data_IF_145117034885
#
_entry.id   IF_145117034885
#
_cell.length_a   1.000
_cell.length_b   1.000
_cell.length_c   1.000
_cell.angle_alpha   90.00
_cell.angle_beta   90.00
_cell.angle_gamma   90.00
#
_symmetry.space_group_name_H-M   'P 1'
#
loop_
_entity.id
_entity.type
_entity.pdbx_description
1 polymer ?
#
# COMPACT_ATOMS: atom_id res chain seq x y z
N UNK A 1 -4.58 -49.03 68.93
CA UNK A 1 -4.26 -47.97 68.96
C UNK A 1 -4.23 -47.53 67.40
N UNK A 2 -5.12 -47.84 66.36
CA UNK A 2 -4.43 -47.44 64.70
C UNK A 2 -4.65 -46.38 64.08
N UNK A 3 -3.99 -45.72 63.81
CA UNK A 3 -4.23 -44.08 62.66
C UNK A 3 -4.32 -44.68 61.52
N UNK A 4 -5.34 -44.53 61.05
CA UNK A 4 -5.43 -44.93 59.54
C UNK A 4 -5.17 -43.23 59.07
N UNK A 5 -4.21 -43.62 57.92
CA UNK A 5 -3.65 -42.01 57.12
C UNK A 5 -4.75 -42.48 55.64
N UNK A 6 -5.08 -41.17 55.82
CA UNK A 6 -5.66 -40.88 54.74
C UNK A 6 -4.92 -40.39 53.70
N UNK A 7 -5.03 -40.71 52.22
CA UNK A 7 -4.72 -39.84 51.34
C UNK A 7 -5.12 -38.97 50.65
N UNK A 8 -4.45 -38.15 50.45
CA UNK A 8 -4.79 -36.62 49.90
C UNK A 8 -4.91 -36.45 48.25
N UNK A 9 -5.69 -36.61 47.53
CA UNK A 9 -5.57 -36.73 46.41
C UNK A 9 -5.05 -35.37 45.66
N UNK A 10 -4.38 -35.53 44.92
CA UNK A 10 -3.65 -34.05 44.34
C UNK A 10 -4.14 -34.00 42.74
N UNK A 11 -5.44 -33.09 43.19
CA UNK A 11 -5.75 -33.29 41.63
C UNK A 11 -4.76 -32.19 40.60
N UNK A 12 -4.43 -32.78 39.53
CA UNK A 12 -3.54 -31.97 38.22
C UNK A 12 -5.09 -31.52 37.71
N UNK A 13 -4.63 -30.49 37.47
CA UNK A 13 -5.48 -29.14 36.62
C UNK A 13 -4.89 -29.16 35.44
N UNK A 14 -4.81 -29.92 34.19
CA UNK A 14 -4.50 -29.42 33.16
C UNK A 14 -5.36 -28.42 32.62
N UNK A 15 -4.33 -26.96 32.53
CA UNK A 15 -4.50 -25.51 32.26
C UNK A 15 -4.09 -25.84 30.26
N UNK A 16 -5.27 -26.25 29.75
CA UNK A 16 -5.17 -26.24 28.46
C UNK A 16 -4.60 -24.86 27.62
N UNK A 17 -3.60 -24.69 27.78
CA UNK A 17 -3.22 -23.51 26.59
C UNK A 17 -3.41 -23.33 25.35
N UNK A 18 -4.28 -22.38 25.03
CA UNK A 18 -4.93 -21.71 23.91
C UNK A 18 -3.16 -21.30 23.62
N UNK A 19 -2.45 -22.44 22.76
CA UNK A 19 -1.46 -21.33 22.02
C UNK A 19 -2.62 -20.69 20.69
N UNK A 20 -2.57 -19.92 20.77
CA UNK A 20 -3.14 -18.69 19.49
C UNK A 20 -2.08 -19.07 18.47
N UNK A 21 -1.97 -19.92 17.22
CA UNK A 21 -1.37 -19.84 16.07
C UNK A 21 -1.49 -18.60 15.74
N UNK A 22 -0.25 -17.37 15.93
CA UNK A 22 0.09 -16.48 15.15
C UNK A 22 0.18 -17.13 13.44
N UNK A 23 -0.95 -16.74 12.76
CA UNK A 23 -1.01 -17.41 11.10
C UNK A 23 0.78 -16.40 10.19
N UNK A 24 1.80 -16.93 10.25
CA UNK A 24 3.27 -16.29 10.20
C UNK A 24 2.43 -16.13 8.38
N UNK A 25 2.06 -14.42 8.08
CA UNK A 25 1.96 -14.61 6.98
C UNK A 25 2.97 -14.38 6.27
N UNK A 26 2.99 -15.38 5.30
CA UNK A 26 4.27 -16.35 4.14
C UNK A 26 4.07 -15.20 3.18
N UNK A 27 5.53 -14.80 2.45
CA UNK A 27 5.83 -13.70 1.51
C UNK A 27 5.02 -13.89 0.44
N UNK A 28 4.30 -12.29 0.70
CA UNK A 28 2.75 -12.26 -0.28
C UNK A 28 1.53 -11.79 0.88
N UNK A 29 1.75 -11.72 2.10
CA UNK A 29 0.57 -11.68 2.90
C UNK A 29 -0.24 -10.32 2.98
N UNK A 30 1.22 -8.59 2.36
CA UNK A 30 0.47 -8.02 2.11
C UNK A 30 -0.22 -7.65 0.95
N UNK A 31 -0.36 -8.77 -0.17
CA UNK A 31 -1.01 -8.62 -0.48
C UNK A 31 -3.03 -8.86 -0.64
N UNK A 32 -3.35 -9.53 0.28
CA UNK A 32 -4.27 -9.92 1.46
C UNK A 32 -5.06 -8.73 1.43
N UNK A 33 -5.03 -7.46 1.70
CA UNK A 33 -5.07 -6.83 2.06
C UNK A 33 -6.20 -5.72 1.21
N UNK A 34 -5.31 -6.03 -0.32
CA UNK A 34 -6.40 -5.26 -1.67
C UNK A 34 -7.16 -5.91 -2.08
N UNK A 35 -8.17 -5.26 -1.99
CA UNK A 35 -9.74 -5.94 -2.14
C UNK A 35 -9.56 -6.46 -3.68
N UNK A 36 -10.51 -7.40 -3.92
CA UNK A 36 -10.81 -7.79 -5.46
C UNK A 36 -11.27 -6.91 -6.11
N UNK A 37 -10.69 -6.74 -7.27
CA UNK A 37 -11.38 -6.17 -8.28
C UNK A 37 -11.03 -4.31 -7.77
N UNK A 38 -9.39 -4.26 -6.89
CA UNK A 38 -9.24 -2.98 -6.90
C UNK A 38 -8.81 -2.10 -7.95
N UNK A 39 -8.79 -0.97 -7.63
CA UNK A 39 -8.27 0.10 -8.65
C UNK A 39 -6.87 0.17 -8.77
N UNK A 40 -6.23 -0.19 -9.56
CA UNK A 40 -4.71 0.12 -10.06
C UNK A 40 -4.41 1.20 -11.26
N UNK A 41 -3.45 1.85 -10.43
CA UNK A 41 -2.51 3.12 -11.56
C UNK A 41 -1.17 3.16 -11.51
N UNK A 42 -0.71 3.37 -12.88
CA UNK A 42 0.84 3.77 -12.67
C UNK A 42 0.42 4.94 -14.00
N UNK A 43 1.05 6.06 -12.88
CA UNK A 43 1.30 7.07 -13.20
C UNK A 43 2.45 8.01 -13.74
N UNK A 44 2.98 8.12 -14.61
CA UNK A 44 4.30 8.70 -15.57
C UNK A 44 4.56 10.23 -15.26
N UNK A 45 5.55 10.83 -15.13
CA UNK A 45 5.88 12.53 -15.09
C UNK A 45 7.43 12.26 -15.53
N UNK A 46 7.78 13.09 -16.45
CA UNK A 46 9.37 13.53 -16.85
C UNK A 46 9.47 15.23 -16.39
N UNK A 47 10.29 15.11 -16.07
CA UNK A 47 10.84 16.81 -15.66
C UNK A 47 11.58 17.28 -17.14
N UNK A 48 11.33 18.39 -17.77
CA UNK A 48 11.77 19.04 -18.59
C UNK A 48 13.23 19.30 -18.32
N UNK A 49 14.39 18.99 -18.80
CA UNK A 49 15.45 19.38 -19.54
C UNK A 49 16.00 20.42 -18.66
N UNK A 50 16.92 20.15 -17.69
CA UNK A 50 17.29 21.04 -16.06
C UNK A 50 16.35 21.54 -15.01
N UNK A 51 14.89 20.81 -14.95
CA UNK A 51 14.58 20.58 -14.02
C UNK A 51 13.87 19.82 -13.25
N UNK A 52 14.97 18.87 -13.46
CA UNK A 52 14.67 17.20 -12.95
C UNK A 52 15.07 17.13 -11.28
N UNK A 53 15.86 18.55 -10.49
CA UNK A 53 15.50 18.49 -9.13
C UNK A 53 14.75 19.56 -8.49
N UNK A 54 14.21 20.44 -9.52
CA UNK A 54 13.21 21.09 -8.76
C UNK A 54 11.73 20.11 -9.34
N UNK A 55 11.20 18.78 -10.19
CA UNK A 55 10.29 18.32 -9.48
C UNK A 55 10.45 17.70 -9.31
N UNK A 56 11.82 16.96 -8.82
CA UNK A 56 11.75 15.82 -7.73
C UNK A 56 11.66 16.75 -6.39
N UNK A 57 12.06 18.32 -5.94
CA UNK A 57 11.74 18.83 -4.60
C UNK A 57 10.01 19.11 -4.59
N UNK A 58 9.88 19.20 -5.60
CA UNK A 58 8.20 19.32 -5.70
C UNK A 58 7.27 18.33 -5.54
N UNK A 59 7.91 17.13 -6.21
CA UNK A 59 6.92 15.26 -5.95
C UNK A 59 7.17 14.60 -4.60
N UNK A 60 8.22 14.94 -4.15
CA UNK A 60 8.36 14.32 -2.97
C UNK A 60 7.60 14.37 -1.57
N UNK A 61 6.70 15.66 -1.39
CA UNK A 61 6.15 15.57 -0.37
C UNK A 61 4.93 15.03 -0.52
N UNK A 62 4.42 14.79 -1.26
CA UNK A 62 3.12 13.59 -1.70
C UNK A 62 3.67 12.73 -1.19
N UNK A 63 4.57 12.03 -0.63
CA UNK A 63 4.65 10.61 -0.46
C UNK A 63 4.45 10.12 0.92
N UNK A 64 4.29 11.43 1.87
CA UNK A 64 3.58 11.47 3.05
C UNK A 64 2.44 12.11 3.38
N UNK A 65 2.05 12.87 2.08
CA UNK A 65 0.26 13.14 1.82
C UNK A 65 -0.14 12.73 1.55
N UNK A 66 0.22 11.43 0.63
CA UNK A 66 -0.73 10.36 0.26
C UNK A 66 -0.66 8.79 0.74
N UNK A 67 0.27 8.93 1.53
CA UNK A 67 0.17 7.70 2.72
C UNK A 67 -0.47 8.06 3.73
N UNK A 68 -1.00 9.36 4.50
CA UNK A 68 -1.57 9.66 5.08
C UNK A 68 -3.35 9.45 4.57
N UNK A 69 -3.39 9.50 3.15
CA UNK A 69 -4.86 9.42 2.36
C UNK A 69 -5.21 7.77 2.60
N UNK A 70 -6.95 7.91 4.05
CA UNK A 70 -7.25 6.12 4.15
C UNK A 70 -7.64 5.75 2.87
N UNK A 71 -7.74 6.29 1.64
CA UNK A 71 -8.51 6.18 0.23
C UNK A 71 -7.60 5.71 -0.69
N UNK A 72 -6.34 5.94 -0.08
CA UNK A 72 -5.18 4.85 -1.10
C UNK A 72 -4.41 3.90 -0.21
N UNK A 73 -4.54 2.60 -0.59
CA UNK A 73 -4.23 1.13 0.12
C UNK A 73 -2.83 1.04 -0.59
N UNK A 74 -1.99 1.30 -1.16
CA UNK A 74 -0.34 1.39 -1.84
C UNK A 74 0.05 2.59 -2.58
N UNK A 75 1.07 2.81 -2.11
CA UNK A 75 1.42 4.70 -2.64
C UNK A 75 3.01 4.48 -2.71
N UNK A 76 3.51 4.13 -4.00
CA UNK A 76 5.26 4.07 -4.50
C UNK A 76 5.16 5.17 -5.25
N UNK A 77 6.19 6.31 -4.83
CA UNK A 77 6.66 6.84 -5.64
C UNK A 77 8.24 6.64 -6.30
N UNK A 78 8.78 6.69 -7.22
CA UNK A 78 9.99 5.45 -7.87
C UNK A 78 10.33 6.59 -9.00
N UNK A 79 11.67 6.63 -8.69
CA UNK A 79 13.02 7.70 -9.65
C UNK A 79 13.62 6.60 -10.46
N UNK A 80 13.16 6.98 -12.25
CA UNK A 80 14.10 5.76 -12.80
C UNK A 80 15.60 6.59 -12.72
N UNK A 81 16.42 5.28 -12.45
CA UNK A 81 17.90 5.27 -12.34
C UNK A 81 18.71 5.77 -13.96
N UNK A 82 17.96 5.45 -14.47
CA UNK A 82 18.52 5.57 -15.83
C UNK A 82 18.49 6.58 -16.81
N UNK A 83 17.25 7.17 -16.21
CA UNK A 83 16.94 8.67 -16.69
C UNK A 83 16.28 9.06 -15.46
N UNK A 84 17.11 10.24 -14.85
CA UNK A 84 17.09 11.03 -13.58
C UNK A 84 15.76 12.07 -13.61
N UNK A 85 14.72 12.57 -13.37
CA UNK A 85 14.10 13.35 -13.72
C UNK A 85 12.46 12.84 -14.01
N UNK A 86 12.70 10.94 -14.41
CA UNK A 86 11.25 10.25 -14.59
C UNK A 86 10.85 10.05 -13.31
N UNK A 87 9.91 9.95 -12.98
CA UNK A 87 9.18 9.45 -11.75
C UNK A 87 8.00 8.44 -12.39
N UNK A 88 7.94 7.63 -11.50
CA UNK A 88 6.72 6.73 -11.60
C UNK A 88 5.75 6.79 -10.67
N UNK A 89 4.78 6.96 -10.21
CA UNK A 89 3.63 6.44 -9.33
C UNK A 89 3.45 5.02 -9.65
N UNK A 90 3.14 4.58 -8.67
CA UNK A 90 2.21 2.89 -8.49
C UNK A 90 1.18 3.31 -7.49
N UNK A 91 0.53 3.23 -7.96
CA UNK A 91 -1.04 2.82 -6.62
C UNK A 91 -1.93 2.90 -6.85
N UNK A 92 -2.87 1.79 -5.41
CA UNK A 92 -3.71 1.25 -5.68
C UNK A 92 -5.12 1.77 -4.53
N UNK A 93 -6.31 1.85 -5.01
CA UNK A 93 -7.23 2.35 -4.30
C UNK A 93 -8.27 1.03 -4.39
N UNK A 94 -9.32 1.30 -3.75
CA UNK A 94 -10.49 0.51 -3.29
C UNK A 94 -11.00 -0.01 -4.60
N UNK A 95 -11.22 1.15 -5.09
CA UNK A 95 -12.04 1.45 -6.58
C UNK A 95 -11.81 2.57 -7.40
N UNK A 96 -12.29 3.16 -7.95
CA UNK A 96 -12.40 4.30 -8.84
C UNK A 96 -13.15 5.65 -8.72
N UNK A 97 -13.76 5.20 -7.56
CA UNK A 97 -14.43 6.88 -6.96
C UNK A 97 -13.39 7.13 -5.62
N UNK A 98 -12.59 6.54 -5.08
CA UNK A 98 -11.22 7.06 -4.06
C UNK A 98 -10.45 7.17 -5.09
N UNK A 99 -10.04 6.65 -6.07
CA UNK A 99 -9.00 7.65 -7.34
C UNK A 99 -9.61 8.90 -7.55
N UNK A 100 -10.87 8.77 -7.43
CA UNK A 100 -10.98 10.03 -8.29
C UNK A 100 -11.22 11.43 -7.08
N UNK A 101 -11.62 10.94 -5.74
CA UNK A 101 -11.52 11.52 -4.57
C UNK A 101 -10.41 12.06 -4.21
N UNK A 102 -8.98 11.19 -4.23
CA UNK A 102 -7.72 11.60 -4.47
C UNK A 102 -6.87 12.70 -5.39
N UNK A 103 -7.74 12.41 -6.25
CA UNK A 103 -7.23 13.45 -7.50
C UNK A 103 -7.99 15.03 -6.64
N UNK A 104 -9.25 15.06 -6.53
CA UNK A 104 -9.47 16.14 -6.13
C UNK A 104 -8.89 16.86 -5.14
N UNK A 105 -8.47 16.03 -4.13
CA UNK A 105 -7.33 16.33 -3.05
C UNK A 105 -6.71 17.69 -3.24
N UNK A 106 -6.55 18.77 -2.54
CA UNK A 106 -6.30 20.01 -2.33
C UNK A 106 -4.63 19.96 -2.99
N UNK A 107 -3.68 19.60 -2.57
CA UNK A 107 -2.25 18.87 -2.63
C UNK A 107 -2.06 18.37 -3.93
N UNK A 108 -3.39 17.44 -4.41
CA UNK A 108 -2.69 16.90 -5.49
C UNK A 108 -3.26 18.05 -6.79
N UNK A 109 -3.77 18.77 -6.58
CA UNK A 109 -3.82 19.81 -7.31
C UNK A 109 -3.10 21.12 -7.54
N UNK A 110 -2.31 21.15 -5.75
CA UNK A 110 -1.13 22.09 -5.72
C UNK A 110 -0.17 21.19 -6.46
N UNK A 111 -0.37 20.28 -6.82
CA UNK A 111 1.14 19.74 -7.37
C UNK A 111 0.91 19.69 -9.17
N UNK A 112 -0.37 19.43 -8.91
CA UNK A 112 -0.40 19.49 -10.82
C UNK A 112 -0.26 20.88 -11.50
N UNK A 113 -0.64 21.65 -10.57
CA UNK A 113 -0.83 23.43 -10.97
C UNK A 113 1.16 23.69 -11.40
N UNK A 114 1.92 22.57 -10.79
CA UNK A 114 3.63 23.33 -11.14
C UNK A 114 3.69 22.18 -12.20
N UNK A 115 3.05 21.07 -12.50
CA UNK A 115 3.27 20.58 -13.75
C UNK A 115 3.90 21.73 -15.31
N UNK A 116 2.83 22.65 -15.84
CA UNK A 116 3.14 23.45 -16.59
C UNK A 116 5.13 24.04 -16.98
N UNK A 117 5.17 24.19 -15.77
CA UNK A 117 6.80 25.01 -15.56
C UNK A 117 7.66 23.57 -15.31
N UNK A 118 7.39 22.65 -14.83
CA UNK A 118 8.54 21.21 -14.46
C UNK A 118 8.65 20.24 -15.50
N UNK A 119 7.02 19.79 -15.91
CA UNK A 119 6.82 18.67 -16.74
C UNK A 119 7.17 18.49 -18.13
N UNK A 120 7.31 17.60 -19.04
CA UNK A 120 7.31 17.72 -20.22
C UNK A 120 6.45 16.66 -20.64
N UNK A 121 5.50 17.00 -20.89
CA UNK A 121 4.33 16.52 -21.72
C UNK A 121 3.01 16.06 -20.48
N UNK A 122 3.56 16.55 -19.39
CA UNK A 122 2.59 16.56 -18.23
C UNK A 122 2.14 15.05 -17.85
N UNK A 123 0.75 14.76 -16.83
CA UNK A 123 1.02 13.22 -16.48
C UNK A 123 0.55 12.14 -17.04
N UNK A 124 1.38 11.15 -17.52
CA UNK A 124 0.78 10.28 -18.13
C UNK A 124 0.36 8.63 -17.52
N UNK A 125 -1.42 8.44 -17.27
CA UNK A 125 -2.00 7.62 -16.44
C UNK A 125 -2.18 6.60 -17.09
N UNK A 126 -1.90 5.30 -16.55
CA UNK A 126 -2.30 4.11 -16.85
C UNK A 126 -3.12 3.64 -16.47
N UNK A 127 -4.21 2.89 -16.43
CA UNK A 127 -5.28 2.23 -15.30
C UNK A 127 -5.32 0.65 -15.58
N UNK A 128 -4.18 -0.11 -14.46
CA UNK A 128 -4.14 -1.36 -14.66
C UNK A 128 -5.33 -2.25 -13.77
N UNK A 129 -4.93 -3.56 -14.32
CA UNK A 129 -5.90 -4.60 -13.29
C UNK A 129 -5.23 -5.38 -12.54
N UNK A 130 -5.37 -5.62 -11.72
CA UNK A 130 -4.26 -6.85 -11.04
C UNK A 130 -4.72 -8.13 -11.30
N UNK A 131 -3.94 -8.60 -11.79
CA UNK A 131 -4.07 -10.08 -12.43
C UNK A 131 -3.58 -10.99 -11.41
N UNK A 132 -3.86 -11.92 -11.47
CA UNK A 132 -3.24 -13.47 -10.49
C UNK A 132 -3.34 -13.51 -9.10
N UNK A 133 -4.57 -12.94 -8.64
CA UNK A 133 -4.69 -13.25 -7.26
C UNK A 133 -5.32 -14.34 -6.70
N UNK A 134 -4.79 -14.87 -5.20
CA UNK A 134 -5.06 -15.93 -4.96
C UNK A 134 -6.50 -15.88 -4.52
N UNK A 135 -7.28 -17.11 -5.27
CA UNK A 135 -8.84 -16.15 -5.00
C UNK A 135 -10.20 -16.68 -6.13
N UNK A 136 -9.60 -15.89 -7.62
CA UNK A 136 -9.57 -15.94 -8.36
C UNK A 136 -9.77 -17.18 -9.24
N UNK A 137 -10.57 -18.58 -8.63
CA UNK A 137 -10.96 -19.64 -9.36
C UNK A 137 -11.34 -19.46 -10.78
N UNK A 138 -10.37 -20.01 -11.73
CA UNK A 138 -10.55 -19.81 -13.00
C UNK A 138 -12.04 -20.75 -13.41
N UNK A 139 -12.78 -19.81 -14.17
CA UNK A 139 -14.06 -20.51 -14.23
C UNK A 139 -13.81 -20.72 -15.97
#
# INVERSE_FOLDING_TARGET
MSRTMRPVLAGLACVAGVTSAMAQDGPGAGYSQVPQGAYSVVAEVRAKPGKEAELRAATLPLVALVRGDPKNLVYFLQEDRAAPGRFIFYEIFADRADFEAHNAMPYVKEWFAKLPDLADGGVKVMRMEILGRRGASAR
#
